data_IF_487974666745
#
_entry.id   IF_487974666745
#
_cell.length_a   1.000
_cell.length_b   1.000
_cell.length_c   1.000
_cell.angle_alpha   90.00
_cell.angle_beta   90.00
_cell.angle_gamma   90.00
#
_symmetry.space_group_name_H-M   'P 1'
#
loop_
_entity.id
_entity.type
_entity.pdbx_description
1 polymer ?
#
# COMPACT_ATOMS: atom_id res chain seq x y z
N UNK A 1 -0.27 1.97 25.91
CA UNK A 1 0.82 1.21 25.14
C UNK A 1 1.47 3.01 24.71
N UNK A 2 0.62 3.20 24.06
CA UNK A 2 1.40 4.88 22.76
C UNK A 2 1.50 6.00 23.89
N UNK A 3 0.55 6.40 25.22
CA UNK A 3 0.24 7.00 25.96
C UNK A 3 1.72 7.08 26.95
N UNK A 4 2.35 5.43 27.36
CA UNK A 4 2.77 5.62 27.95
C UNK A 4 4.71 5.30 27.59
N UNK A 5 4.49 5.28 25.96
CA UNK A 5 6.08 5.41 25.14
C UNK A 5 5.74 7.12 24.92
N UNK A 6 5.01 7.93 25.57
CA UNK A 6 4.89 9.25 25.87
C UNK A 6 4.55 10.34 23.69
N UNK A 7 3.81 9.17 23.35
CA UNK A 7 3.84 9.12 21.50
C UNK A 7 2.57 10.29 21.76
N UNK A 8 1.63 10.68 22.14
CA UNK A 8 0.31 11.00 22.36
C UNK A 8 0.03 11.68 23.84
N UNK A 9 -0.36 12.75 23.80
CA UNK A 9 -0.78 13.92 25.08
C UNK A 9 -2.20 13.61 25.11
N UNK A 10 -2.55 13.59 26.20
CA UNK A 10 -4.07 13.59 26.44
C UNK A 10 -4.63 14.94 27.06
N UNK A 11 -5.49 15.56 26.84
CA UNK A 11 -6.33 16.80 27.20
C UNK A 11 -8.00 16.49 27.74
N UNK A 12 -8.14 17.40 28.47
CA UNK A 12 -9.83 17.16 28.98
C UNK A 12 -9.87 15.74 29.87
N UNK A 13 -10.89 16.08 30.26
CA UNK A 13 -11.38 14.88 31.52
C UNK A 13 -13.17 14.30 31.10
N UNK A 14 -12.78 13.08 31.71
CA UNK A 14 -14.21 12.52 31.58
C UNK A 14 -15.00 12.03 29.55
N UNK A 15 -16.09 12.88 29.35
CA UNK A 15 -16.22 12.53 28.03
C UNK A 15 -15.56 13.49 26.85
N UNK A 16 -15.18 13.95 27.67
CA UNK A 16 -14.29 15.57 27.12
C UNK A 16 -13.04 15.12 26.77
N UNK A 17 -12.10 13.90 27.06
CA UNK A 17 -10.96 13.33 27.29
C UNK A 17 -10.59 13.31 25.32
N UNK A 18 -9.91 14.12 24.89
CA UNK A 18 -9.19 13.85 23.20
C UNK A 18 -7.61 13.68 23.73
N UNK A 19 -7.25 12.84 22.58
CA UNK A 19 -5.71 12.17 22.65
C UNK A 19 -5.29 12.72 21.35
N UNK A 20 -4.10 13.54 21.23
CA UNK A 20 -3.58 13.91 20.23
C UNK A 20 -2.19 13.19 20.07
N UNK A 21 -1.56 12.43 18.91
CA UNK A 21 -0.89 11.92 18.53
C UNK A 21 0.48 13.38 18.51
N UNK A 22 1.72 13.34 19.17
CA UNK A 22 2.88 14.32 18.87
C UNK A 22 3.77 13.79 18.76
N UNK A 23 3.73 12.33 18.46
CA UNK A 23 5.33 11.79 17.96
C UNK A 23 5.15 11.14 16.64
N UNK A 24 4.12 11.48 15.72
CA UNK A 24 3.93 10.75 14.33
C UNK A 24 5.44 9.76 13.60
N UNK A 25 6.04 10.46 13.97
CA UNK A 25 7.65 9.90 13.51
C UNK A 25 8.04 8.30 13.90
N UNK A 26 7.68 8.38 15.44
CA UNK A 26 7.96 7.25 16.07
C UNK A 26 7.26 6.48 16.27
N UNK A 27 5.51 6.48 16.01
CA UNK A 27 4.76 5.52 15.65
C UNK A 27 4.88 5.23 14.54
N UNK A 28 5.24 5.57 13.32
CA UNK A 28 5.36 4.88 11.85
C UNK A 28 7.20 4.11 11.78
N UNK A 29 8.01 4.69 12.37
CA UNK A 29 9.13 4.18 12.53
C UNK A 29 9.30 2.59 13.40
N UNK A 30 8.32 2.81 14.95
CA UNK A 30 8.40 1.39 15.24
C UNK A 30 6.94 0.60 14.38
N UNK A 31 6.30 1.17 13.76
CA UNK A 31 5.28 0.32 12.62
C UNK A 31 6.10 -0.45 11.56
N UNK A 32 7.40 0.44 10.92
CA UNK A 32 7.87 0.22 9.85
C UNK A 32 8.80 -1.47 10.60
N UNK A 33 9.22 -1.14 12.07
CA UNK A 33 10.12 -2.38 12.42
C UNK A 33 9.21 -3.65 12.27
N UNK A 34 8.08 -3.71 12.85
CA UNK A 34 7.48 -4.57 13.23
C UNK A 34 6.42 -5.51 12.00
N UNK A 35 6.84 -3.96 10.95
CA UNK A 35 6.34 -4.38 9.46
C UNK A 35 7.47 -5.44 8.39
N UNK A 36 8.44 -5.42 8.79
CA UNK A 36 9.46 -5.91 8.02
C UNK A 36 9.64 -7.51 8.70
N UNK A 37 9.09 -7.79 9.69
CA UNK A 37 8.74 -9.06 10.39
C UNK A 37 7.59 -10.08 9.75
N UNK A 38 6.63 -9.63 9.59
CA UNK A 38 5.41 -10.28 8.97
C UNK A 38 5.76 -11.00 7.81
N UNK A 39 5.11 -12.16 7.38
CA UNK A 39 4.80 -13.28 6.44
C UNK A 39 3.65 -12.76 5.74
N UNK A 40 3.63 -11.88 4.83
CA UNK A 40 1.84 -11.97 4.29
C UNK A 40 2.03 -13.33 3.06
N UNK A 41 0.94 -13.77 3.06
CA UNK A 41 0.90 -14.84 1.71
C UNK A 41 0.99 -14.04 0.63
N UNK A 42 1.57 -14.37 -0.27
CA UNK A 42 1.81 -13.63 -1.78
C UNK A 42 1.51 -14.90 -2.26
N UNK A 43 1.08 -14.49 -3.56
CA UNK A 43 0.63 -15.32 -5.31
C UNK A 43 1.30 -14.77 -6.18
N UNK A 44 2.45 -15.32 -7.42
CA UNK A 44 2.41 -14.79 -7.90
C UNK A 44 1.75 -15.29 -9.52
N UNK A 45 1.67 -14.28 -10.21
CA UNK A 45 0.93 -14.10 -11.43
C UNK A 45 1.39 -13.56 -12.68
N UNK A 46 0.77 -13.82 -13.29
CA UNK A 46 0.65 -13.10 -15.14
C UNK A 46 -0.04 -13.02 -15.89
N UNK A 47 -0.08 -11.56 -16.24
CA UNK A 47 -0.76 -11.09 -17.61
C UNK A 47 -0.14 -10.83 -18.85
N UNK A 48 -0.77 -10.79 -19.45
CA UNK A 48 -0.13 -10.00 -20.75
C UNK A 48 -0.56 -8.37 -20.58
N UNK A 49 0.03 -7.52 -21.24
CA UNK A 49 0.49 -5.89 -20.86
C UNK A 49 0.89 -5.45 -22.28
N UNK A 50 0.32 -4.82 -23.09
CA UNK A 50 1.09 -4.28 -24.43
C UNK A 50 2.17 -3.33 -24.27
N UNK A 51 1.68 -2.30 -23.22
CA UNK A 51 2.74 -1.22 -22.57
C UNK A 51 2.59 -1.08 -21.33
N UNK A 52 3.96 -1.15 -20.56
CA UNK A 52 3.95 -1.30 -19.30
C UNK A 52 3.34 -0.42 -18.35
N UNK A 53 3.55 0.97 -19.17
CA UNK A 53 2.92 1.87 -18.43
C UNK A 53 1.60 2.07 -17.80
N UNK A 54 0.47 1.32 -18.76
CA UNK A 54 -0.96 0.96 -18.79
C UNK A 54 -1.32 -0.11 -17.73
N UNK A 55 -0.29 -0.55 -17.64
CA UNK A 55 -0.67 -1.57 -16.80
C UNK A 55 -1.47 -2.03 -15.09
N UNK A 56 -1.15 -0.91 -14.81
CA UNK A 56 -2.27 -0.26 -13.40
C UNK A 56 -3.85 0.32 -13.82
N UNK A 57 -3.98 0.81 -15.13
CA UNK A 57 -4.92 1.51 -15.83
C UNK A 57 -6.18 0.17 -16.51
N UNK A 58 -5.24 -0.87 -16.59
CA UNK A 58 -5.58 -2.19 -17.73
C UNK A 58 -6.18 -2.93 -16.18
N UNK A 59 -5.39 -2.94 -15.25
CA UNK A 59 -6.46 -4.10 -14.18
C UNK A 59 -7.13 -2.88 -13.72
N UNK A 60 -7.59 -2.32 -13.46
CA UNK A 60 -8.20 -1.14 -12.50
C UNK A 60 -9.64 -1.19 -13.28
N UNK A 61 -9.76 -1.11 -14.56
CA UNK A 61 -10.77 -1.04 -15.62
C UNK A 61 -11.02 -2.26 -15.64
N UNK A 62 -10.77 -4.06 -15.44
CA UNK A 62 -10.75 -5.39 -15.54
C UNK A 62 -11.15 -5.67 -14.06
N UNK A 63 -11.29 -5.03 -13.22
CA UNK A 63 -11.64 -4.94 -11.72
C UNK A 63 -13.35 -4.23 -11.87
N UNK A 64 -12.85 -2.68 -11.82
CA UNK A 64 -14.32 -2.31 -12.03
C UNK A 64 -15.65 -2.87 -13.29
N UNK A 65 -14.78 -3.14 -14.10
CA UNK A 65 -16.25 -4.37 -15.17
C UNK A 65 -16.76 -5.33 -14.47
N UNK A 66 -16.20 -6.04 -13.63
CA UNK A 66 -16.55 -7.14 -12.74
C UNK A 66 -17.32 -6.66 -11.56
N UNK A 67 -17.17 -5.89 -11.10
CA UNK A 67 -18.19 -5.07 -9.86
C UNK A 67 -17.96 -5.76 -8.49
N UNK A 68 -16.56 -6.51 -8.22
CA UNK A 68 -16.31 -7.18 -7.60
C UNK A 68 -16.73 -6.34 -6.00
N UNK A 69 -16.74 -7.30 -4.97
CA UNK A 69 -17.81 -7.27 -3.64
C UNK A 69 -17.18 -7.16 -2.37
N UNK A 70 -15.47 -7.02 -2.35
CA UNK A 70 -14.51 -7.21 -1.71
C UNK A 70 -13.31 -5.95 -1.67
N UNK A 71 -12.83 -5.66 -0.53
CA UNK A 71 -12.18 -4.44 -1.14
C UNK A 71 -10.59 -4.53 -1.34
N UNK A 72 -9.82 -3.76 -2.27
CA UNK A 72 -8.52 -4.17 -2.86
C UNK A 72 -8.02 -3.00 -2.70
N UNK A 73 -6.77 -2.72 -3.38
CA UNK A 73 -6.01 -1.42 -3.57
C UNK A 73 -4.50 -2.33 -3.72
N UNK A 74 -4.03 -1.08 -5.28
CA UNK A 74 -2.66 -1.66 -5.47
C UNK A 74 -1.68 -1.03 -4.39
N UNK A 75 -0.51 -1.68 -4.52
CA UNK A 75 0.22 -1.60 -3.24
C UNK A 75 1.88 -1.46 -4.25
N UNK A 76 3.02 -1.47 -3.55
CA UNK A 76 4.35 -1.57 -3.66
C UNK A 76 4.63 -0.66 -4.24
N UNK A 77 6.11 -0.94 -5.26
CA UNK A 77 6.58 0.04 -6.12
C UNK A 77 6.20 0.64 -6.92
N UNK A 78 5.58 0.36 -7.76
CA UNK A 78 4.59 0.90 -9.25
C UNK A 78 3.61 1.81 -8.67
N UNK A 79 2.75 1.15 -7.38
CA UNK A 79 1.42 2.50 -6.58
C UNK A 79 2.56 3.56 -5.98
N UNK A 80 3.34 3.29 -5.21
CA UNK A 80 4.22 4.08 -4.73
C UNK A 80 4.37 5.53 -5.39
N UNK A 81 5.21 4.80 -7.05
CA UNK A 81 5.73 5.25 -7.65
C UNK A 81 4.83 6.55 -8.41
N UNK A 82 3.63 6.40 -8.94
CA UNK A 82 2.50 7.09 -8.91
C UNK A 82 1.91 8.02 -8.09
N UNK A 83 2.17 7.82 -6.90
CA UNK A 83 1.91 8.90 -6.05
C UNK A 83 2.62 9.99 -5.32
N UNK A 84 4.15 9.45 -5.84
CA UNK A 84 5.49 9.78 -5.25
C UNK A 84 6.24 9.83 -6.54
N UNK A 85 6.28 10.17 -7.82
CA UNK A 85 6.84 10.03 -8.89
C UNK A 85 8.50 10.55 -8.44
N UNK A 86 9.06 9.23 -8.73
CA UNK A 86 10.74 9.18 -8.83
C UNK A 86 11.46 8.22 -9.58
N UNK A 87 11.10 7.22 -9.62
CA UNK A 87 11.82 6.37 -10.26
C UNK A 87 11.48 6.32 -11.72
N UNK A 88 12.25 5.98 -12.79
CA UNK A 88 12.16 6.28 -14.41
C UNK A 88 11.44 4.74 -14.90
N UNK A 89 11.42 4.12 -14.31
CA UNK A 89 10.92 2.75 -14.39
C UNK A 89 10.22 1.62 -12.75
N UNK A 90 9.00 1.22 -12.89
CA UNK A 90 8.93 0.10 -11.83
C UNK A 90 8.22 -0.96 -12.71
N UNK A 91 8.82 -2.56 -12.08
CA UNK A 91 8.42 -3.65 -12.53
C UNK A 91 6.73 -4.43 -12.16
N UNK A 92 6.45 -4.39 -12.93
CA UNK A 92 4.58 -5.16 -12.32
C UNK A 92 3.66 -4.56 -11.72
N UNK A 93 2.70 -5.15 -10.88
CA UNK A 93 2.28 -4.68 -10.15
C UNK A 93 1.34 -5.54 -8.89
N UNK A 94 1.44 -4.78 -7.16
CA UNK A 94 0.94 -5.59 -6.23
C UNK A 94 -0.23 -4.94 -6.14
N UNK A 95 -1.05 -6.17 -5.59
CA UNK A 95 -2.70 -5.50 -5.30
C UNK A 95 -2.50 -6.36 -4.05
N UNK A 96 -3.04 -5.36 -3.06
CA UNK A 96 -3.50 -5.86 -1.66
C UNK A 96 -5.23 -6.42 -1.81
N UNK A 97 -5.28 -7.46 -1.18
CA UNK A 97 -6.75 -8.12 -1.20
C UNK A 97 -7.08 -8.85 0.08
N UNK A 98 -8.18 -9.32 0.93
CA UNK A 98 -8.67 -9.96 2.15
C UNK A 98 -7.72 -11.48 1.81
N UNK A 99 -7.40 -11.62 3.40
CA UNK A 99 -6.90 -13.26 2.86
C UNK A 99 -8.21 -14.25 2.55
N UNK A 100 -7.69 -15.12 1.69
CA UNK A 100 -8.62 -16.31 0.73
C UNK A 100 -8.89 -15.36 -0.37
N UNK A 101 -8.44 -14.48 -0.68
CA UNK A 101 -9.19 -13.76 -2.16
C UNK A 101 -8.20 -13.69 -3.10
N UNK A 102 -6.86 -14.05 -3.12
CA UNK A 102 -5.85 -13.84 -4.23
C UNK A 102 -6.36 -15.03 -5.19
N UNK A 103 -7.22 -16.13 -5.38
CA UNK A 103 -7.28 -17.04 -6.24
C UNK A 103 -8.62 -16.41 -7.28
N UNK A 104 -9.94 -15.52 -6.31
CA UNK A 104 -10.60 -14.98 -6.61
C UNK A 104 -10.24 -13.78 -7.36
N UNK A 105 -9.38 -12.70 -6.94
CA UNK A 105 -9.09 -11.63 -7.59
C UNK A 105 -8.27 -12.17 -9.03
N UNK A 106 -7.35 -13.11 -8.50
CA UNK A 106 -6.89 -14.04 -10.00
C UNK A 106 -7.74 -14.13 -11.19
N UNK A 107 -9.15 -14.76 -11.07
CA UNK A 107 -9.79 -15.17 -12.13
C UNK A 107 -10.55 -13.96 -12.43
N UNK A 108 -11.20 -13.00 -11.66
CA UNK A 108 -11.36 -11.69 -12.38
C UNK A 108 -10.55 -11.20 -12.86
N UNK A 109 -9.41 -11.21 -12.71
CA UNK A 109 -8.14 -10.19 -14.04
C UNK A 109 -8.06 -11.01 -14.94
N UNK A 110 -8.28 -12.31 -15.28
CA UNK A 110 -7.59 -13.60 -16.14
C UNK A 110 -6.80 -13.80 -16.08
N UNK A 111 -5.53 -14.01 -14.81
CA UNK A 111 -4.57 -13.96 -13.99
C UNK A 111 -3.63 -15.53 -14.49
N UNK A 112 -2.99 -15.85 -14.97
CA UNK A 112 -1.96 -17.08 -14.99
C UNK A 112 -0.87 -17.27 -13.59
N UNK A 113 -0.96 -18.37 -13.31
CA UNK A 113 -0.34 -18.83 -11.91
C UNK A 113 0.80 -19.11 -12.88
N UNK A 114 2.38 -18.94 -11.95
CA UNK A 114 3.33 -19.18 -12.73
C UNK A 114 4.74 -18.99 -11.53
N UNK A 115 5.87 -19.88 -12.08
CA UNK A 115 6.74 -19.80 -10.77
C UNK A 115 7.65 -19.14 -11.37
N UNK A 116 7.70 -18.42 -12.05
CA UNK A 116 8.52 -17.07 -13.02
C UNK A 116 8.09 -16.61 -14.03
N UNK A 117 8.90 -15.43 -13.96
CA UNK A 117 8.19 -14.08 -14.84
C UNK A 117 6.98 -13.42 -14.30
N UNK A 118 6.49 -13.36 -12.86
CA UNK A 118 5.37 -12.80 -12.83
C UNK A 118 5.51 -11.35 -12.72
N UNK A 119 4.94 -10.91 -13.40
CA UNK A 119 4.37 -9.08 -13.38
C UNK A 119 3.20 -8.76 -12.31
N UNK A 120 2.46 -9.63 -12.15
CA UNK A 120 1.12 -9.47 -10.80
C UNK A 120 1.35 -10.30 -9.81
N UNK A 121 1.41 -9.51 -8.84
CA UNK A 121 1.45 -10.02 -7.01
C UNK A 121 0.26 -10.00 -6.64
N UNK A 122 -0.12 -10.88 -5.94
CA UNK A 122 -1.96 -11.03 -4.96
C UNK A 122 -1.00 -11.05 -3.75
N UNK A 123 -1.58 -9.66 -2.46
CA UNK A 123 -0.79 -10.28 -1.07
C UNK A 123 -2.22 -9.68 -0.65
N UNK A 124 -1.96 -11.22 0.05
CA UNK A 124 -3.68 -11.51 1.11
C UNK A 124 -2.82 -10.45 2.76
N UNK A 125 -3.85 -9.68 2.84
CA UNK A 125 -3.72 -9.19 4.06
C UNK A 125 -4.95 -8.98 5.66
N UNK A 126 -4.57 -8.39 6.36
CA UNK A 126 -5.96 -7.90 7.21
C UNK A 126 -6.53 -6.97 6.96
N UNK A 127 -7.61 -6.53 7.09
CA UNK A 127 -8.34 -5.42 6.72
C UNK A 127 -8.37 -4.08 6.96
N UNK A 128 -6.92 -4.15 7.66
CA UNK A 128 -6.33 -2.75 8.57
C UNK A 128 -5.91 -2.12 7.40
N UNK A 129 -4.75 -3.06 6.75
CA UNK A 129 -3.96 -2.66 5.75
C UNK A 129 -4.68 -2.09 4.19
N UNK A 130 -5.68 -1.84 4.40
CA UNK A 130 -6.95 -1.62 3.03
C UNK A 130 -7.36 -0.28 3.91
N UNK A 131 -7.91 0.07 5.16
CA UNK A 131 -8.13 1.35 5.84
C UNK A 131 -7.68 2.42 5.14
N UNK A 132 -7.91 3.59 5.51
CA UNK A 132 -7.71 4.88 4.27
C UNK A 132 -7.25 4.79 3.18
N UNK A 133 -7.61 3.49 2.22
CA UNK A 133 -7.00 3.26 0.70
C UNK A 133 -7.88 4.43 0.19
N UNK A 134 -7.40 5.33 -1.35
CA UNK A 134 -7.88 6.14 -1.63
C UNK A 134 -8.09 5.99 -3.50
N UNK A 135 -8.98 6.66 -4.00
CA UNK A 135 -8.96 7.06 -5.41
C UNK A 135 -7.79 8.13 -5.67
N UNK A 136 -7.24 8.00 -6.71
CA UNK A 136 -6.03 9.28 -7.11
C UNK A 136 -6.83 9.68 -8.21
N UNK A 137 -6.61 11.13 -8.12
CA UNK A 137 -7.25 11.90 -9.46
C UNK A 137 -6.95 11.42 -10.23
N UNK A 138 -5.76 11.35 -11.17
CA UNK A 138 -5.16 10.34 -12.06
C UNK A 138 -5.21 9.67 -12.59
N UNK A 139 -5.86 8.68 -11.71
CA UNK A 139 -5.52 7.15 -11.54
C UNK A 139 -6.87 6.37 -11.13
N UNK A 140 -8.14 5.63 -11.80
CA UNK A 140 -9.42 5.77 -11.02
C UNK A 140 -9.16 4.74 -10.47
N UNK A 141 -8.47 3.93 -10.29
CA UNK A 141 -8.27 2.76 -9.37
C UNK A 141 -8.04 3.40 -7.41
N UNK A 142 -8.07 2.43 -6.63
CA UNK A 142 -7.85 2.07 -5.14
C UNK A 142 -6.11 2.22 -5.16
N UNK A 143 -5.50 3.17 -4.08
CA UNK A 143 -4.54 2.56 -4.05
C UNK A 143 -4.36 2.89 -2.42
N UNK A 144 -3.52 1.65 -1.58
CA UNK A 144 -3.46 1.59 -0.22
C UNK A 144 -3.42 3.48 0.08
N UNK A 145 -3.09 3.36 1.31
CA UNK A 145 -2.52 4.93 2.08
C UNK A 145 -0.98 4.82 2.07
N UNK A 146 -0.83 5.85 1.68
CA UNK A 146 0.94 6.50 1.96
C UNK A 146 1.55 6.01 2.78
N UNK A 147 0.73 5.87 4.11
CA UNK A 147 1.80 4.66 5.13
C UNK A 147 1.94 3.15 4.92
N UNK A 148 0.95 2.63 3.90
CA UNK A 148 1.25 1.21 3.56
C UNK A 148 2.09 1.17 2.32
N UNK A 149 2.09 2.48 1.45
CA UNK A 149 2.96 2.35 0.39
C UNK A 149 4.25 2.53 1.06
N UNK A 150 4.56 3.37 1.52
CA UNK A 150 6.06 3.48 2.97
C UNK A 150 6.04 2.19 3.37
N UNK A 151 5.92 1.28 3.92
CA UNK A 151 5.98 0.61 4.58
C UNK A 151 5.95 -1.17 3.20
N UNK A 152 5.23 -0.71 2.58
CA UNK A 152 5.64 -2.01 1.49
C UNK A 152 6.97 -2.00 0.69
N UNK A 153 7.89 -0.91 0.63
CA UNK A 153 8.79 -0.17 0.29
C UNK A 153 9.70 -0.51 0.66
N UNK A 154 9.77 -1.43 2.20
CA UNK A 154 11.00 -1.39 3.24
C UNK A 154 11.33 -3.04 3.03
N UNK A 155 11.14 -3.44 1.72
CA UNK A 155 11.48 -4.59 1.76
C UNK A 155 12.73 -4.94 0.27
N UNK A 156 12.89 -3.64 0.20
CA UNK A 156 13.46 -3.65 -0.83
C UNK A 156 14.70 -2.78 -1.21
N UNK A 157 16.03 -3.82 -1.38
CA UNK A 157 17.46 -3.16 -1.53
C UNK A 157 17.42 -2.44 -3.02
N UNK A 158 18.04 -1.46 -3.58
CA UNK A 158 18.44 -0.52 -4.14
C UNK A 158 16.98 1.09 -4.42
N UNK A 159 16.88 0.68 -5.78
CA UNK A 159 15.26 2.36 -5.72
C UNK A 159 14.80 2.19 -5.07
N UNK A 160 13.75 1.02 -4.46
CA UNK A 160 12.83 0.85 -3.53
C UNK A 160 13.06 1.98 -2.01
N UNK A 161 14.50 1.80 -1.85
CA UNK A 161 14.87 2.53 -0.61
C UNK A 161 14.71 4.12 -0.49
N UNK A 162 14.87 4.46 -2.12
CA UNK A 162 14.69 6.07 -2.30
C UNK A 162 13.84 6.42 -2.17
N UNK A 163 12.81 5.68 -2.63
CA UNK A 163 11.24 6.00 -3.11
C UNK A 163 10.92 6.00 -1.71
N UNK A 164 11.43 5.11 -0.97
CA UNK A 164 10.66 4.87 0.82
C UNK A 164 10.82 6.54 1.53
N UNK A 165 12.02 6.28 1.46
CA UNK A 165 12.58 7.83 1.98
C UNK A 165 12.36 9.04 1.54
N UNK A 166 12.35 9.04 0.21
CA UNK A 166 10.68 10.32 -0.87
C UNK A 166 9.47 10.33 0.26
N UNK A 167 8.98 9.17 0.02
CA UNK A 167 7.07 8.60 0.76
C UNK A 167 7.41 9.63 2.12
N UNK A 168 8.38 9.20 2.65
CA UNK A 168 8.74 9.36 4.61
C UNK A 168 8.44 10.92 4.54
N UNK A 169 9.19 11.37 3.65
CA UNK A 169 9.61 13.31 3.41
C UNK A 169 8.68 14.00 3.06
N UNK A 170 7.71 13.34 2.08
CA UNK A 170 6.11 13.78 1.62
C UNK A 170 5.70 13.69 3.26
N UNK A 171 5.31 12.93 3.99
CA UNK A 171 4.68 12.44 5.26
C UNK A 171 4.60 13.55 6.59
N UNK A 172 6.69 13.29 6.66
CA UNK A 172 6.98 14.24 7.43
C UNK A 172 6.51 15.72 7.22
N UNK A 173 6.78 16.26 5.55
CA UNK A 173 6.20 17.66 5.87
C UNK A 173 4.65 17.70 5.81
N UNK A 174 3.89 17.05 5.91
CA UNK A 174 2.07 16.84 5.65
C UNK A 174 1.84 16.89 7.67
N UNK A 175 2.50 16.41 8.27
CA UNK A 175 2.64 16.11 9.49
C UNK A 175 3.01 17.75 10.09
N UNK A 176 4.71 18.79 9.85
CA UNK A 176 4.59 19.61 10.11
C UNK A 176 3.66 21.31 9.84
N UNK A 177 2.62 20.25 8.89
CA UNK A 177 1.86 21.65 8.54
C UNK A 177 0.32 21.85 8.93
N UNK A 178 0.21 20.43 9.92
CA UNK A 178 -1.17 20.51 10.60
C UNK A 178 -1.19 20.37 12.12
#
# INVERSE_FOLDING_TARGET
ELTLREWVESSGGGPSKRRMLTRPEKLLHAWAEQWQERKEKQTKWYTFVENPKHMLADLADRIDDQRIDFPWAFTGATAANVVAPLLTSTEGAEIIVPKGYADRMADVLGLKSVSKGANVTLIEREPASLLYRYRHSDHPAFFASAYILYLDLLDGRGRNKELADHLREQLESLWQRN
#
